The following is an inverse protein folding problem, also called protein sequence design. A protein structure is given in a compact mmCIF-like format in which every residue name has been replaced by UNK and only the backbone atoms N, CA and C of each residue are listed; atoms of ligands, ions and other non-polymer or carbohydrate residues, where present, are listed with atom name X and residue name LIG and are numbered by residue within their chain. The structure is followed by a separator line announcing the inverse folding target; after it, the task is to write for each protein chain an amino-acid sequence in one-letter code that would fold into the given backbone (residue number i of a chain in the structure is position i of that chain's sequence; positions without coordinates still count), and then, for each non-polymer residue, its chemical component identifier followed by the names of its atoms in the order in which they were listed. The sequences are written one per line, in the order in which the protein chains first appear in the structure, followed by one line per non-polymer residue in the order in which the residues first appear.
data_IF_853712833390
#
_entry.id   IF_853712833390
#
_cell.length_a   1.000
_cell.length_b   1.000
_cell.length_c   1.000
_cell.angle_alpha   90.00
_cell.angle_beta   90.00
_cell.angle_gamma   90.00
#
_symmetry.space_group_name_H-M   'P 1'
#
loop_
_entity.id
_entity.type
_entity.pdbx_description
1 polymer ?
#
# COMPACT_ATOMS: atom_id res chain seq x y z
N UNK A 1 10.89 4.94 -20.84
CA UNK A 1 11.53 4.25 -20.31
C UNK A 1 11.13 3.69 -18.53
N UNK A 2 10.77 2.87 -18.13
CA UNK A 2 10.37 2.95 -16.81
C UNK A 2 11.70 2.55 -15.76
N UNK A 3 11.95 3.68 -14.53
CA UNK A 3 13.37 2.99 -13.91
C UNK A 3 12.70 2.20 -12.72
N UNK A 4 11.85 2.04 -12.80
CA UNK A 4 11.68 1.13 -11.40
C UNK A 4 10.07 1.21 -11.57
N UNK A 5 10.04 -0.41 -11.32
CA UNK A 5 8.43 -1.04 -11.11
C UNK A 5 8.49 -1.32 -9.71
N UNK A 6 7.20 -1.34 -9.10
CA UNK A 6 6.59 -1.87 -7.85
C UNK A 6 5.50 -3.07 -7.87
N UNK A 7 5.41 -4.19 -7.70
CA UNK A 7 4.61 -5.09 -7.52
C UNK A 7 4.19 -5.74 -6.41
N UNK A 8 2.98 -4.87 -5.77
CA UNK A 8 2.22 -4.59 -4.46
C UNK A 8 1.26 -6.02 -4.60
N UNK A 9 0.67 -6.20 -3.39
CA UNK A 9 -0.29 -7.11 -3.31
C UNK A 9 -1.50 -6.10 -2.64
N UNK A 10 -1.35 -4.84 -2.62
CA UNK A 10 -2.92 -4.03 -2.53
C UNK A 10 -2.56 -2.70 -2.97
N UNK A 11 -3.67 -2.10 -3.33
CA UNK A 11 -3.56 -0.90 -3.45
C UNK A 11 -3.09 0.79 -2.64
N UNK A 12 -3.73 0.07 -1.43
CA UNK A 12 -2.86 1.15 -0.29
C UNK A 12 -1.12 0.99 -0.26
N UNK A 13 -0.84 -0.16 -0.44
CA UNK A 13 0.63 -0.29 -0.53
C UNK A 13 1.55 -0.05 -1.21
N UNK A 14 0.46 0.09 -2.61
CA UNK A 14 0.99 -0.12 -4.44
C UNK A 14 1.37 1.52 -4.05
N UNK A 15 0.19 2.33 -3.81
CA UNK A 15 0.57 4.01 -2.99
C UNK A 15 1.59 4.27 -2.29
N UNK A 16 1.40 3.75 -1.29
CA UNK A 16 2.25 4.04 -0.32
C UNK A 16 3.79 3.90 -0.87
N UNK A 17 4.27 2.51 -1.28
CA UNK A 17 5.38 2.34 -1.49
C UNK A 17 5.64 3.48 -2.74
N UNK A 18 4.75 3.37 -3.72
CA UNK A 18 5.11 3.95 -5.35
C UNK A 18 5.36 5.39 -4.88
N UNK A 19 4.79 6.45 -4.45
CA UNK A 19 5.15 7.18 -4.08
C UNK A 19 6.74 7.84 -3.46
N UNK A 20 7.48 6.71 -2.35
CA UNK A 20 8.38 6.42 -1.95
C UNK A 20 9.80 6.76 -3.36
N UNK A 21 9.47 6.13 -4.19
CA UNK A 21 10.25 6.01 -5.55
C UNK A 21 9.99 7.59 -5.95
N UNK A 22 9.33 8.17 -5.85
CA UNK A 22 9.18 9.16 -6.68
C UNK A 22 10.62 10.09 -7.49
N UNK A 23 11.61 10.27 -6.72
CA UNK A 23 12.97 10.29 -6.99
C UNK A 23 13.54 9.69 -8.21
N UNK A 24 13.36 8.64 -8.32
CA UNK A 24 13.54 7.85 -9.48
C UNK A 24 13.41 8.51 -10.78
N UNK A 25 12.45 9.36 -10.59
CA UNK A 25 12.36 10.23 -12.23
C UNK A 25 11.29 10.48 -13.02
N UNK A 26 10.57 11.06 -13.45
CA UNK A 26 9.20 11.21 -14.09
C UNK A 26 8.05 10.91 -13.10
N UNK A 27 7.13 10.85 -13.33
CA UNK A 27 5.30 10.80 -12.83
C UNK A 27 5.64 9.20 -12.14
N UNK A 28 5.05 9.09 -11.16
CA UNK A 28 4.59 8.03 -10.65
C UNK A 28 2.97 7.32 -11.13
N UNK A 29 2.76 6.28 -11.18
CA UNK A 29 1.86 6.00 -12.16
C UNK A 29 1.85 4.12 -11.52
N UNK A 30 0.25 4.52 -10.75
CA UNK A 30 -0.57 3.57 -10.33
C UNK A 30 -1.42 2.56 -10.85
N UNK A 31 -1.38 1.89 -11.05
CA UNK A 31 -2.18 0.69 -12.27
C UNK A 31 -2.95 -0.26 -11.36
N UNK A 32 -4.19 -0.63 -11.62
CA UNK A 32 -4.58 -2.07 -11.11
C UNK A 32 -4.24 -3.05 -12.39
N UNK A 33 -4.12 -4.21 -11.66
CA UNK A 33 -3.24 -5.44 -12.25
C UNK A 33 -4.97 -5.85 -13.68
N UNK A 34 -5.51 -5.41 -14.02
CA UNK A 34 -6.40 -5.53 -14.74
C UNK A 34 -6.39 -5.19 -15.91
N UNK A 35 -6.10 -3.57 -15.63
CA UNK A 35 -5.95 -2.52 -16.53
C UNK A 35 -4.71 -2.32 -17.17
N UNK A 36 -3.52 -3.01 -16.40
CA UNK A 36 -2.04 -3.42 -16.80
C UNK A 36 -1.92 -3.35 -18.21
N UNK A 37 -2.92 -4.63 -19.29
CA UNK A 37 -2.44 -4.41 -20.85
C UNK A 37 -2.90 -3.54 -22.04
N UNK A 38 -3.92 -2.27 -21.10
CA UNK A 38 -4.25 -1.10 -21.73
C UNK A 38 -3.59 -0.15 -21.81
N UNK A 39 -1.94 -0.24 -21.35
CA UNK A 39 -1.18 0.68 -21.12
C UNK A 39 -0.26 0.63 -22.33
N UNK A 40 0.14 1.17 -23.20
CA UNK A 40 1.49 1.15 -24.20
C UNK A 40 2.77 1.19 -23.06
N UNK A 41 3.42 0.20 -23.00
CA UNK A 41 4.46 0.31 -22.15
C UNK A 41 5.27 1.28 -22.49
N UNK A 42 5.80 1.80 -24.30
CA UNK A 42 6.18 3.55 -24.19
C UNK A 42 5.28 4.61 -23.79
N UNK A 43 4.64 4.91 -23.46
CA UNK A 43 4.20 6.52 -22.79
C UNK A 43 4.42 6.18 -21.09
N UNK A 44 4.69 4.62 -20.78
CA UNK A 44 4.84 4.98 -19.09
C UNK A 44 6.61 5.11 -19.30
N UNK A 45 6.76 6.43 -18.19
CA UNK A 45 8.15 7.05 -17.86
C UNK A 45 8.19 7.37 -16.75
N UNK A 46 9.10 6.73 -16.02
CA UNK A 46 9.45 7.02 -14.60
C UNK A 46 8.84 5.92 -13.85
N UNK A 47 7.96 6.07 -12.64
CA UNK A 47 7.66 4.59 -11.74
C UNK A 47 7.10 4.56 -12.31
N UNK A 48 6.27 2.47 -12.44
CA UNK A 48 4.79 2.02 -12.31
C UNK A 48 4.78 1.36 -11.07
N UNK A 49 3.67 1.77 -10.85
CA UNK A 49 3.41 0.84 -9.36
C UNK A 49 2.27 -0.44 -10.20
N UNK A 50 2.00 -1.97 -9.34
CA UNK A 50 1.07 -2.01 -9.76
C UNK A 50 0.22 -3.08 -8.42
N UNK A 51 -1.13 -2.69 -8.35
CA UNK A 51 -1.76 -3.28 -6.96
C UNK A 51 -2.59 -4.75 -7.74
N UNK A 52 -1.78 -6.03 -7.02
CA UNK A 52 -2.54 -7.40 -7.52
C UNK A 52 -3.53 -7.46 -7.16
N UNK A 53 -4.50 -6.80 -5.85
CA UNK A 53 -5.63 -7.63 -5.39
C UNK A 53 -5.17 -8.87 -4.73
N UNK A 54 -4.12 -9.06 -4.48
CA UNK A 54 -3.34 -11.03 -3.85
C UNK A 54 -3.62 -11.38 -2.73
N UNK A 55 -3.73 -10.20 -1.68
CA UNK A 55 -3.67 -10.43 -0.48
C UNK A 55 -4.84 -11.32 0.51
N UNK A 56 -5.64 -11.28 -0.18
CA UNK A 56 -6.84 -11.94 0.32
C UNK A 56 -7.39 -13.54 -0.31
N UNK A 57 -6.13 -13.45 -1.05
CA UNK A 57 -6.76 -14.70 -2.54
C UNK A 57 -5.77 -16.07 -1.63
N UNK A 58 -5.86 -17.46 -1.87
CA UNK A 58 -5.24 -18.11 -1.72
C UNK A 58 -4.13 -17.94 -2.51
N UNK A 59 -3.08 -18.61 -1.32
CA UNK A 59 -1.54 -18.83 -2.08
C UNK A 59 -1.11 -18.96 -3.10
N UNK A 60 -2.03 -20.12 -3.60
CA UNK A 60 -1.60 -20.56 -4.96
C UNK A 60 -2.45 -19.58 -5.93
N UNK A 61 -2.90 -18.93 -5.83
CA UNK A 61 -4.26 -17.96 -6.87
C UNK A 61 -3.61 -16.82 -6.46
N UNK A 62 -2.53 -16.24 -5.47
CA UNK A 62 -1.80 -15.40 -5.20
C UNK A 62 -1.12 -15.50 -6.06
N UNK A 63 -0.07 -16.40 -6.27
CA UNK A 63 1.50 -16.90 -6.57
C UNK A 63 1.38 -16.45 -8.14
N UNK A 64 0.17 -17.37 -8.47
CA UNK A 64 -0.18 -17.50 -10.16
C UNK A 64 -0.61 -15.68 -10.55
N UNK A 65 -1.35 -14.85 -9.64
CA UNK A 65 -1.80 -13.62 -10.41
C UNK A 65 -0.25 -12.60 -9.94
N UNK A 66 0.53 -12.55 -8.92
CA UNK A 66 1.93 -12.19 -8.99
C UNK A 66 2.52 -12.74 -10.31
N UNK A 67 2.80 -13.88 -10.58
CA UNK A 67 3.31 -14.59 -11.93
C UNK A 67 3.14 -14.07 -13.13
N UNK A 68 1.82 -13.65 -13.11
CA UNK A 68 0.87 -13.32 -14.10
C UNK A 68 1.45 -11.76 -14.81
N UNK A 69 1.27 -10.49 -13.77
CA UNK A 69 1.23 -9.24 -13.36
C UNK A 69 2.97 -9.19 -13.66
N UNK A 70 3.77 -9.88 -13.20
CA UNK A 70 4.98 -10.17 -13.10
C UNK A 70 5.51 -10.15 -14.74
N UNK A 71 5.20 -11.15 -14.80
CA UNK A 71 5.71 -11.43 -16.82
C UNK A 71 4.93 -9.99 -17.77
N UNK A 72 4.11 -9.38 -17.26
CA UNK A 72 3.49 -8.67 -18.06
C UNK A 72 4.56 -7.12 -17.56
N UNK A 73 4.92 -7.15 -16.45
CA UNK A 73 5.80 -5.99 -16.19
C UNK A 73 7.19 -6.04 -16.28
N UNK A 74 7.59 -7.48 -16.59
CA UNK A 74 9.25 -7.55 -16.74
C UNK A 74 9.42 -7.27 -18.37
N UNK A 75 8.19 -7.37 -19.52
CA UNK A 75 8.38 -7.24 -20.84
C UNK A 75 8.48 -5.88 -21.01
N UNK A 76 7.78 -5.24 -20.05
CA UNK A 76 8.17 -3.72 -20.51
C UNK A 76 9.49 -3.31 -19.75
N UNK A 77 10.56 -4.32 -19.64
CA UNK A 77 11.91 -3.52 -19.71
C UNK A 77 12.25 -2.65 -18.53
N UNK A 78 12.05 -2.46 -17.20
CA UNK A 78 12.22 -1.66 -15.91
C UNK A 78 13.38 -2.20 -15.50
N UNK A 79 13.95 -0.87 -15.15
CA UNK A 79 15.66 -1.24 -14.44
C UNK A 79 15.53 -1.88 -13.24
N UNK A 80 14.50 -1.45 -12.42
CA UNK A 80 14.49 -2.45 -11.04
C UNK A 80 13.23 -2.47 -10.93
N UNK A 81 13.07 -4.27 -10.56
CA UNK A 81 11.69 -4.47 -10.09
C UNK A 81 11.72 -4.48 -8.47
N UNK A 82 10.91 -4.01 -7.62
CA UNK A 82 10.55 -4.41 -6.38
C UNK A 82 9.12 -4.85 -5.58
N UNK A 83 9.78 -6.27 -5.34
CA UNK A 83 8.51 -6.44 -4.70
C UNK A 83 7.36 -5.82 -3.38
N UNK A 84 6.70 -5.25 -3.23
CA UNK A 84 5.70 -4.67 -1.69
C UNK A 84 5.06 -5.65 -1.13
N UNK A 85 5.31 -5.77 -0.16
CA UNK A 85 4.84 -6.88 0.93
C UNK A 85 4.19 -5.74 2.00
N UNK A 86 3.21 -6.59 2.65
CA UNK A 86 2.30 -5.65 3.49
C UNK A 86 3.47 -5.73 5.00
N UNK A 87 3.50 -4.76 6.12
CA UNK A 87 4.60 -4.30 7.04
C UNK A 87 4.38 -5.00 8.10
N UNK A 88 2.88 -5.79 7.82
CA UNK A 88 2.66 -6.72 9.16
C UNK A 88 2.32 -7.95 8.85
N UNK A 89 3.03 -8.61 7.55
CA UNK A 89 3.35 -9.59 7.12
C UNK A 89 1.47 -10.37 6.64
N UNK A 90 0.23 -9.60 6.27
CA UNK A 90 -0.67 -10.31 5.78
C UNK A 90 -0.81 -10.60 4.49
N UNK A 91 -1.05 -11.65 4.51
CA UNK A 91 -1.43 -11.87 3.03
C UNK A 91 -0.45 -13.15 2.16
N UNK A 92 0.13 -13.38 0.81
CA UNK A 92 1.04 -14.46 0.44
C UNK A 92 2.52 -14.10 -0.06
N UNK A 93 2.71 -13.62 1.27
CA UNK A 93 4.42 -13.04 1.15
C UNK A 93 5.32 -14.04 0.10
N UNK A 94 5.03 -15.56 1.29
CA UNK A 94 5.96 -16.34 0.57
C UNK A 94 5.83 -16.77 -0.81
N UNK A 95 4.66 -17.12 -1.37
CA UNK A 95 4.20 -17.27 -2.63
C UNK A 95 4.29 -16.10 -3.65
N UNK A 96 4.17 -15.21 -3.17
CA UNK A 96 4.31 -14.24 -4.12
C UNK A 96 5.51 -13.74 -4.36
N UNK A 97 6.52 -14.26 -3.42
CA UNK A 97 7.82 -13.41 -3.37
C UNK A 97 8.50 -14.64 -4.62
N UNK A 98 8.20 -15.70 -4.33
CA UNK A 98 8.52 -17.02 -5.14
C UNK A 98 8.61 -16.67 -6.78
N UNK A 99 6.92 -16.32 -6.83
CA UNK A 99 6.79 -16.35 -8.06
C UNK A 99 7.41 -15.38 -9.65
N UNK A 100 7.30 -13.86 -7.81
CA UNK A 100 8.19 -13.08 -8.74
C UNK A 100 9.58 -13.34 -9.25
N UNK A 101 10.36 -13.66 -8.18
CA UNK A 101 11.77 -14.05 -7.81
C UNK A 101 11.93 -15.35 -9.31
N UNK A 102 10.77 -15.91 -9.63
CA UNK A 102 11.19 -17.40 -10.99
C UNK A 102 10.96 -16.44 -11.84
N UNK A 103 9.40 -15.31 -12.08
CA UNK A 103 9.73 -14.85 -13.56
C UNK A 103 10.88 -13.49 -13.56
N UNK A 104 11.38 -13.16 -12.95
CA UNK A 104 12.19 -11.99 -13.34
C UNK A 104 13.67 -12.43 -13.47
N UNK A 105 13.79 -13.84 -13.23
CA UNK A 105 15.17 -14.61 -13.30
C UNK A 105 15.92 -14.46 -12.05
N UNK A 106 15.24 -13.93 -11.04
CA UNK A 106 16.62 -14.01 -10.08
C UNK A 106 16.95 -15.21 -8.92
N UNK A 107 17.96 -14.89 -8.78
CA UNK A 107 18.61 -16.44 -8.27
C UNK A 107 17.70 -16.16 -6.60
N UNK A 108 17.11 -15.82 -5.74
CA UNK A 108 16.45 -15.80 -4.43
C UNK A 108 16.05 -14.09 -4.35
N UNK A 109 15.58 -14.17 -3.03
CA UNK A 109 15.27 -12.85 -2.63
C UNK A 109 15.39 -12.10 -1.31
N UNK A 110 15.85 -11.32 -0.94
CA UNK A 110 15.70 -10.86 0.64
C UNK A 110 14.26 -9.92 1.13
N UNK A 111 14.01 -10.19 2.18
CA UNK A 111 12.66 -10.41 2.66
C UNK A 111 12.61 -9.39 4.10
N UNK A 112 12.31 -8.07 3.51
CA UNK A 112 12.20 -7.41 4.88
C UNK A 112 11.15 -6.60 5.37
N UNK A 113 10.06 -7.07 5.86
CA UNK A 113 8.85 -6.27 6.31
C UNK A 113 8.68 -5.17 7.18
N UNK A 114 9.31 -4.97 7.74
CA UNK A 114 9.77 -3.86 8.62
C UNK A 114 9.51 -2.74 8.24
N UNK A 115 9.42 -1.81 9.29
CA UNK A 115 9.01 -0.49 9.17
C UNK A 115 9.18 0.63 10.12
N UNK A 116 10.50 0.43 10.54
CA UNK A 116 10.55 0.91 12.07
C UNK A 116 10.09 2.39 12.43
N UNK A 117 9.60 3.54 11.74
CA UNK A 117 8.76 4.56 12.13
C UNK A 117 7.67 4.34 12.20
N UNK A 118 7.00 3.39 11.68
CA UNK A 118 5.62 3.10 12.28
C UNK A 118 5.41 1.75 12.90
N UNK A 119 6.08 1.73 13.76
CA UNK A 119 6.26 0.87 14.81
C UNK A 119 6.35 -0.61 14.30
N UNK A 120 6.87 -0.67 13.29
CA UNK A 120 6.85 -2.74 12.64
C UNK A 120 8.43 -2.49 12.54
N UNK A 121 8.74 -3.44 13.28
CA UNK A 121 10.20 -4.00 13.93
C UNK A 121 10.21 -5.89 13.68
N UNK A 122 11.44 -6.11 12.86
CA UNK A 122 11.94 -7.77 13.37
C UNK A 122 13.45 -7.54 13.92
N UNK A 123 13.44 -8.55 15.20
CA UNK A 123 14.31 -9.01 15.90
C UNK A 123 14.02 -10.59 16.37
N UNK A 124 15.26 -11.25 15.97
CA UNK A 124 15.67 -12.80 16.28
C UNK A 124 14.26 -13.62 15.32
N UNK A 125 14.06 -13.13 14.11
CA UNK A 125 13.29 -13.71 13.08
C UNK A 125 11.66 -13.24 13.85
N UNK A 126 11.64 -12.84 14.89
CA UNK A 126 9.82 -12.40 15.16
C UNK A 126 9.90 -10.80 15.02
N UNK A 127 9.10 -10.80 14.22
CA UNK A 127 7.84 -9.56 13.43
C UNK A 127 6.88 -9.02 14.47
N UNK A 128 7.11 -7.77 14.97
CA UNK A 128 6.31 -7.30 15.65
C UNK A 128 5.63 -5.69 14.84
N UNK A 129 4.59 -5.42 15.97
CA UNK A 129 3.69 -4.13 15.60
C UNK A 129 3.49 -3.53 16.92
N UNK A 130 4.44 -2.54 16.93
CA UNK A 130 4.65 -1.55 18.38
C UNK A 130 5.24 -2.71 19.57
N UNK A 131 5.93 -3.12 19.54
CA UNK A 131 6.73 -3.97 20.43
C UNK A 131 5.49 -4.86 21.22
N UNK A 132 4.44 -5.65 20.15
CA UNK A 132 3.46 -6.50 20.78
C UNK A 132 4.17 -7.79 19.37
N UNK A 133 3.97 -9.03 19.45
CA UNK A 133 4.58 -10.01 18.36
C UNK A 133 3.48 -9.92 17.65
N UNK A 134 3.59 -10.30 16.23
CA UNK A 134 2.14 -9.74 15.13
C UNK A 134 1.46 -10.55 15.13
N UNK A 135 1.20 -12.32 15.24
CA UNK A 135 0.80 -13.14 16.05
C UNK A 135 -0.40 -12.68 17.05
N UNK A 136 -0.19 -11.79 17.89
CA UNK A 136 -0.58 -11.42 19.61
C UNK A 136 -1.53 -10.06 19.10
N UNK A 137 -1.31 -9.18 18.38
CA UNK A 137 -1.71 -8.17 17.89
C UNK A 137 -2.97 -8.38 17.21
N UNK A 138 -3.48 -6.91 16.50
CA UNK A 138 -4.87 -7.12 15.59
C UNK A 138 -4.88 -7.59 14.86
N UNK A 139 -3.80 -8.25 14.29
CA UNK A 139 -3.73 -8.38 12.81
C UNK A 139 -3.94 -10.30 12.57
N UNK A 140 -3.74 -10.46 14.21
CA UNK A 140 -4.13 -12.35 14.42
C UNK A 140 -5.65 -12.68 14.16
N UNK A 141 -6.16 -11.25 14.24
CA UNK A 141 -7.80 -10.89 13.63
C UNK A 141 -8.57 -10.40 13.09
N UNK A 142 -7.54 -10.21 11.90
CA UNK A 142 -7.65 -9.62 10.70
C UNK A 142 -8.76 -10.66 9.56
N UNK A 143 -9.69 -9.89 9.43
CA UNK A 143 -10.72 -11.21 8.56
C UNK A 143 -10.45 -11.46 7.46
N UNK A 144 -9.97 -10.94 6.51
CA UNK A 144 -9.28 -11.59 5.26
C UNK A 144 -8.29 -12.35 5.16
N UNK A 145 -7.00 -11.64 6.01
CA UNK A 145 -5.69 -12.15 6.08
C UNK A 145 -5.33 -12.38 7.51
N UNK A 146 -5.40 -13.39 8.43
CA UNK A 146 -4.99 -13.27 9.97
C UNK A 146 -3.70 -13.44 9.86
N UNK A 147 -2.76 -13.40 10.63
CA UNK A 147 -1.46 -13.33 10.57
C UNK A 147 -1.35 -14.68 11.89
N UNK A 148 -1.38 -15.77 11.71
CA UNK A 148 -1.04 -16.66 12.37
C UNK A 148 0.11 -17.16 13.69
N UNK A 149 1.45 -16.47 13.17
CA UNK A 149 2.34 -16.66 13.44
C UNK A 149 3.19 -15.41 13.12
N UNK A 150 4.48 -15.66 14.57
CA UNK A 150 5.31 -14.04 14.61
C UNK A 150 6.50 -14.11 13.94
N UNK A 151 7.08 -15.38 13.73
CA UNK A 151 8.39 -15.54 12.79
C UNK A 151 8.05 -15.38 12.01
N UNK A 152 8.69 -14.86 10.82
CA UNK A 152 8.91 -14.37 9.75
C UNK A 152 9.18 -16.21 8.93
N UNK A 153 10.12 -16.83 8.72
CA UNK A 153 10.62 -17.81 8.39
C UNK A 153 9.38 -19.02 8.56
N UNK A 154 8.48 -18.83 9.56
CA UNK A 154 7.43 -19.58 9.84
C UNK A 154 5.97 -19.50 9.03
N UNK A 155 6.17 -17.96 8.78
CA UNK A 155 4.91 -17.48 8.12
C UNK A 155 5.28 -17.79 6.44
N UNK A 156 6.56 -17.69 5.99
CA UNK A 156 6.99 -18.22 4.61
C UNK A 156 7.12 -19.47 4.22
N UNK A 157 7.41 -20.29 5.40
CA UNK A 157 6.93 -21.59 5.11
C UNK A 157 5.76 -22.45 5.04
N UNK A 158 4.55 -22.15 5.49
CA UNK A 158 3.43 -21.94 5.18
C UNK A 158 2.94 -22.02 3.51
N UNK A 159 3.70 -20.63 3.07
CA UNK A 159 3.55 -20.79 1.60
C UNK A 159 4.46 -21.13 0.64
N UNK A 160 5.80 -21.37 0.88
CA UNK A 160 7.09 -21.64 0.37
C UNK A 160 7.70 -23.23 0.79
N UNK A 161 7.74 -24.31 0.44
CA UNK A 161 8.32 -25.81 0.86
C UNK A 161 9.22 -26.00 0.88
N UNK A 162 10.37 -24.86 0.58
CA UNK A 162 11.99 -25.31 0.38
C UNK A 162 12.41 -24.33 1.83
N UNK A 163 13.72 -24.74 2.02
CA UNK A 163 13.98 -24.35 3.49
C UNK A 163 14.27 -22.60 2.81
N UNK A 164 14.29 -21.77 4.04
CA UNK A 164 14.46 -20.40 4.48
C UNK A 164 15.48 -20.03 4.69
N UNK A 165 15.90 -18.90 4.37
CA UNK A 165 17.19 -18.57 4.62
C UNK A 165 17.10 -17.47 5.93
N UNK A 166 17.82 -16.79 6.85
CA UNK A 166 17.42 -15.59 7.37
C UNK A 166 18.96 -14.76 7.74
N UNK A 167 18.72 -13.46 7.98
CA UNK A 167 19.96 -12.85 8.44
C UNK A 167 19.42 -11.96 9.62
N UNK A 168 20.05 -12.51 10.97
CA UNK A 168 19.61 -11.79 11.67
C UNK A 168 20.32 -10.76 11.68
N UNK A 169 19.80 -9.88 13.17
CA UNK A 169 20.45 -8.48 13.02
C UNK A 169 21.62 -8.11 13.20
N UNK A 170 22.20 -8.91 14.07
CA UNK A 170 23.82 -8.86 14.28
C UNK A 170 24.60 -9.20 13.38
N UNK A 171 24.06 -10.04 12.08
CA UNK A 171 24.79 -10.14 10.85
C UNK A 171 25.12 -8.88 10.23
N UNK A 172 23.87 -8.03 10.52
CA UNK A 172 23.63 -6.79 9.72
C UNK A 172 24.59 -5.68 10.32
N UNK A 173 24.76 -5.63 11.61
CA UNK A 173 25.89 -5.28 12.25
C UNK A 173 27.32 -5.27 12.33
N UNK A 174 27.93 -6.56 11.34
CA UNK A 174 29.16 -6.98 11.45
C UNK A 174 29.49 -6.26 9.83
N UNK A 175 30.84 -7.03 9.61
CA UNK A 175 31.48 -6.30 8.66
C UNK A 175 30.84 -6.31 7.23
N UNK A 176 30.71 -5.82 6.43
CA UNK A 176 29.60 -5.96 5.23
C UNK A 176 30.24 -6.95 4.33
N UNK A 177 31.96 -7.30 4.38
CA UNK A 177 32.16 -8.59 3.97
C UNK A 177 32.24 -9.97 4.09
N UNK A 178 31.66 -10.19 5.53
CA UNK A 178 30.97 -11.57 6.17
C UNK A 178 30.22 -10.94 6.35
N UNK A 179 29.42 -10.43 5.81
CA UNK A 179 27.61 -10.20 5.60
C UNK A 179 27.50 -11.00 4.05
N UNK A 180 28.26 -10.43 2.94
CA UNK A 180 28.32 -10.97 1.60
C UNK A 180 28.82 -12.67 1.65
N UNK A 181 29.81 -13.11 2.48
CA UNK A 181 29.86 -14.37 2.60
C UNK A 181 28.67 -15.07 2.86
N UNK A 182 28.38 -14.58 3.85
CA UNK A 182 26.79 -15.59 4.52
C UNK A 182 25.75 -15.24 4.04
N UNK A 183 25.19 -14.55 2.66
CA UNK A 183 24.53 -14.52 1.70
C UNK A 183 24.56 -15.51 0.92
N UNK A 184 25.84 -15.54 0.50
CA UNK A 184 26.58 -16.34 -0.93
C UNK A 184 26.45 -17.70 -0.18
N UNK A 185 26.60 -18.21 0.87
CA UNK A 185 26.26 -19.13 1.62
C UNK A 185 25.06 -20.16 2.07
N UNK A 186 23.94 -19.30 2.02
CA UNK A 186 22.66 -19.26 2.25
C UNK A 186 22.17 -19.85 0.75
N UNK A 187 22.85 -19.05 -0.12
CA UNK A 187 22.15 -19.49 -1.57
C UNK A 187 22.83 -20.57 -1.76
N UNK A 188 23.91 -20.86 -1.63
CA UNK A 188 24.46 -22.42 -1.92
C UNK A 188 23.41 -23.40 -1.38
N UNK A 189 23.41 -23.79 -0.22
CA UNK A 189 22.33 -24.02 0.37
C UNK A 189 21.12 -24.30 0.09
N UNK A 190 20.34 -23.46 -1.08
CA UNK A 190 19.22 -23.50 -2.01
C UNK A 190 18.46 -23.03 -0.74
N UNK A 191 18.67 -22.14 -0.18
CA UNK A 191 17.72 -20.91 0.76
C UNK A 191 17.89 -19.37 -0.53
N UNK A 192 16.76 -20.17 -0.86
CA UNK A 192 16.09 -18.55 -1.79
C UNK A 192 15.51 -17.56 -1.08
N UNK A 193 14.66 -17.56 -0.55
CA UNK A 193 14.27 -16.84 -0.04
C UNK A 193 15.07 -16.54 1.72
N UNK A 194 15.07 -15.15 1.42
CA UNK A 194 15.78 -15.27 3.06
C UNK A 194 15.24 -14.05 3.99
N UNK A 195 14.69 -14.34 4.87
CA UNK A 195 14.21 -13.20 5.71
C UNK A 195 15.47 -12.59 6.47
N UNK A 196 15.06 -10.95 6.63
CA UNK A 196 16.05 -10.29 7.06
C UNK A 196 15.41 -9.43 8.83
N UNK A 197 16.60 -9.46 9.25
CA UNK A 197 15.76 -8.89 10.78
C UNK A 197 15.93 -7.10 10.55
N UNK A 198 15.21 -6.33 11.15
CA UNK A 198 15.11 -5.02 11.11
C UNK A 198 14.74 -4.67 12.31
N UNK A 199 15.79 -3.69 13.58
CA UNK A 199 14.71 -3.50 14.44
C UNK A 199 15.04 -1.80 14.44
N UNK A 200 16.07 -1.37 13.34
CA UNK A 200 16.12 0.36 13.00
C UNK A 200 16.12 0.52 11.79
N UNK A 201 16.01 1.94 11.07
CA UNK A 201 16.11 1.93 9.81
C UNK A 201 17.43 1.73 9.37
N UNK A 202 18.53 1.62 9.83
CA UNK A 202 19.93 1.25 9.56
C UNK A 202 19.88 -0.20 8.93
N UNK A 203 19.04 -0.87 9.46
CA UNK A 203 19.32 -1.97 8.58
C UNK A 203 18.96 -2.71 7.78
N UNK A 204 17.77 -1.37 7.72
CA UNK A 204 17.13 -1.78 6.04
C UNK A 204 17.66 -1.05 4.90
N UNK A 205 18.59 -0.07 5.44
CA UNK A 205 19.65 0.93 4.63
C UNK A 205 20.93 -0.40 4.42
N UNK A 206 21.44 -1.34 5.61
CA UNK A 206 22.41 -2.19 5.11
C UNK A 206 21.82 -3.42 4.17
N UNK A 207 20.09 -3.53 4.17
CA UNK A 207 19.91 -4.64 3.61
C UNK A 207 19.60 -4.20 1.81
N UNK A 208 19.14 -2.58 1.75
CA UNK A 208 19.06 -1.82 0.64
C UNK A 208 20.49 -1.74 0.00
N UNK A 209 21.89 -1.56 0.59
CA UNK A 209 22.94 -1.72 0.23
C UNK A 209 23.06 -2.83 -0.26
N UNK A 210 23.26 -3.97 0.35
CA UNK A 210 23.19 -5.53 -0.16
C UNK A 210 22.97 -5.61 -1.08
N UNK A 211 21.50 -6.02 -1.23
CA UNK A 211 20.74 -5.96 -2.45
C UNK A 211 21.13 -5.34 -3.71
N UNK A 212 21.59 -3.63 -3.61
CA UNK A 212 21.74 -3.20 -4.54
C UNK A 212 22.82 -3.27 -5.67
N UNK A 213 23.95 -3.22 -4.21
CA UNK A 213 25.56 -2.87 -4.91
C UNK A 213 26.35 -4.62 -5.12
N UNK A 214 25.96 -5.65 -4.51
CA UNK A 214 26.31 -7.01 -3.93
C UNK A 214 25.53 -7.76 -5.01
N UNK A 215 24.22 -7.82 -4.83
CA UNK A 215 23.21 -9.07 -4.96
C UNK A 215 22.60 -8.14 -5.95
N UNK A 216 22.67 -7.77 -6.62
CA UNK A 216 21.40 -7.10 -8.51
C UNK A 216 20.79 -8.27 -8.51
N UNK A 217 20.92 -9.63 -8.32
CA UNK A 217 20.09 -10.74 -8.95
C UNK A 217 19.58 -11.01 -7.62
N UNK A 218 19.67 -10.69 -6.73
CA UNK A 218 18.31 -10.69 -5.88
C UNK A 218 17.35 -10.13 -5.70
N UNK A 219 15.80 -10.02 -5.81
CA UNK A 219 14.77 -9.82 -5.96
C UNK A 219 14.83 -9.16 -4.56
N UNK A 220 14.27 -7.84 -4.34
CA UNK A 220 14.10 -6.58 -3.09
C UNK A 220 12.72 -7.41 -2.80
N UNK A 221 12.07 -7.44 -1.85
CA UNK A 221 10.53 -7.59 -1.53
C UNK A 221 10.47 -7.06 0.10
N UNK A 222 9.97 -5.60 0.43
CA UNK A 222 9.58 -5.36 1.63
C UNK A 222 8.71 -4.59 1.41
N UNK A 223 8.39 -3.72 2.85
CA UNK A 223 7.45 -2.56 3.18
C UNK A 223 8.08 -1.13 2.14
N UNK A 224 7.10 -0.19 2.89
CA UNK A 224 7.46 1.38 2.01
C UNK A 224 9.04 1.17 3.21
N UNK A 225 9.02 1.28 4.10
CA UNK A 225 10.48 1.16 4.77
C UNK A 225 11.82 1.05 4.27
N UNK A 226 11.93 -0.41 3.29
CA UNK A 226 12.99 -0.97 2.59
C UNK A 226 12.90 0.13 1.23
N UNK A 227 12.07 0.58 0.86
CA UNK A 227 11.96 1.04 0.03
C UNK A 227 12.25 2.72 0.01
N UNK A 228 12.20 3.36 1.39
CA UNK A 228 12.65 4.26 1.86
C UNK A 228 14.26 4.25 1.71
N UNK A 229 14.98 2.96 2.61
CA UNK A 229 15.91 3.26 2.52
C UNK A 229 16.77 2.79 1.65
N UNK A 230 16.59 2.46 0.00
CA UNK A 230 16.67 1.83 -1.00
C UNK A 230 16.65 2.98 -1.66
N UNK A 231 16.00 4.37 -2.10
CA UNK A 231 16.02 5.48 -1.98
C UNK A 231 17.47 6.43 -1.35
N UNK A 232 16.89 6.36 0.31
CA UNK A 232 18.23 6.76 0.70
C UNK A 232 19.79 6.39 0.37
N UNK A 233 20.27 5.41 -0.34
CA UNK A 233 21.01 4.68 -0.43
C UNK A 233 22.10 4.84 -1.81
N UNK A 234 20.73 5.13 -2.76
CA UNK A 234 20.67 5.55 -4.27
C UNK A 234 20.68 7.06 -4.69
N UNK A 235 20.10 8.19 -3.62
CA UNK A 235 20.07 9.28 -3.79
C UNK A 235 20.76 9.67 -2.60
N UNK A 236 21.67 9.80 -2.48
CA UNK A 236 22.58 11.44 -1.45
C UNK A 236 21.26 12.60 -1.50
N UNK A 237 20.98 12.86 0.22
CA UNK A 237 19.89 13.83 0.01
C UNK A 237 19.76 14.93 -0.71
N UNK A 238 19.41 14.79 -1.69
CA UNK A 238 18.68 15.43 -2.98
C UNK A 238 17.53 16.01 -2.09
N UNK A 239 17.90 17.15 -1.82
CA UNK A 239 16.33 18.06 -1.13
C UNK A 239 14.81 17.33 -2.35
N UNK A 240 14.44 16.25 -1.91
CA UNK A 240 13.16 16.23 -2.40
C UNK A 240 12.22 17.45 -2.54
N UNK A 241 12.02 17.75 -3.73
CA UNK A 241 11.44 19.13 -4.14
C UNK A 241 9.93 18.59 -3.55
N UNK A 242 8.99 19.23 -2.68
CA UNK A 242 8.19 18.88 -1.88
C UNK A 242 7.11 19.24 -2.97
N UNK A 243 6.80 18.25 -3.71
CA UNK A 243 5.62 18.27 -4.51
C UNK A 243 4.37 18.89 -4.28
N UNK A 244 4.16 20.10 -4.99
CA UNK A 244 3.69 20.57 -4.53
C UNK A 244 1.90 19.89 -4.16
N UNK A 245 1.66 20.55 -3.28
CA UNK A 245 -0.27 19.22 -2.77
C UNK A 245 -0.69 20.14 -3.81
N UNK A 246 -1.79 19.20 -4.16
CA UNK A 246 -3.21 19.84 -5.48
C UNK A 246 -4.20 20.10 -4.45
N UNK A 247 -4.34 21.29 -4.67
CA UNK A 247 -5.46 22.15 -3.80
C UNK A 247 -6.86 21.20 -3.86
N UNK A 248 -7.50 20.45 -3.09
CA UNK A 248 -8.52 20.32 -2.81
C UNK A 248 -9.79 21.20 -3.09
N UNK A 249 -11.06 21.26 -3.18
CA UNK A 249 -11.73 21.88 -2.88
C UNK A 249 -12.61 21.50 -1.55
N UNK A 250 -13.38 22.16 -1.45
CA UNK A 250 -14.20 21.66 0.11
C UNK A 250 -15.10 20.64 0.52
N UNK A 251 -15.58 19.85 -0.91
CA UNK A 251 -16.88 19.01 -0.92
C UNK A 251 -15.85 18.24 -0.60
N UNK A 252 -15.54 17.66 -0.16
CA UNK A 252 -14.30 16.22 0.19
C UNK A 252 -15.64 14.97 0.12
N UNK A 253 -15.67 13.43 -0.29
CA UNK A 253 -16.20 12.55 -0.04
C UNK A 253 -15.09 11.83 1.13
N UNK A 254 -15.36 11.56 2.14
CA UNK A 254 -14.45 10.29 2.97
C UNK A 254 -14.68 9.07 3.03
N UNK A 255 -14.12 8.32 2.68
CA UNK A 255 -14.78 6.55 2.53
C UNK A 255 -13.89 5.89 3.11
N UNK A 256 -14.94 5.75 3.71
CA UNK A 256 -14.00 4.47 5.08
C UNK A 256 -14.54 3.34 5.23
N UNK A 257 -14.25 2.66 4.70
CA UNK A 257 -14.21 0.86 4.23
C UNK A 257 -13.55 -0.09 5.16
N UNK A 258 -12.61 0.29 5.85
CA UNK A 258 -11.67 -0.40 6.68
C UNK A 258 -12.13 -0.74 8.08
N UNK A 259 -12.37 -1.95 8.61
CA UNK A 259 -12.66 -2.36 9.62
C UNK A 259 -11.66 -2.33 10.82
N UNK A 260 -10.79 -1.62 10.86
CA UNK A 260 -9.67 -1.43 11.43
C UNK A 260 -9.85 -0.05 12.77
N UNK A 261 -9.70 -0.62 14.54
CA UNK A 261 -9.65 0.51 15.35
C UNK A 261 -9.46 1.61 14.84
N UNK A 262 -8.34 1.63 14.44
CA UNK A 262 -7.51 3.09 14.07
C UNK A 262 -8.07 3.88 13.58
N UNK A 263 -9.29 3.41 12.06
CA UNK A 263 -9.82 4.19 11.55
C UNK A 263 -11.63 4.70 12.08
N UNK A 264 -11.60 4.12 12.87
CA UNK A 264 -12.44 4.16 13.85
C UNK A 264 -12.63 5.17 14.49
N UNK A 265 -11.57 5.29 15.48
CA UNK A 265 -11.28 5.97 15.88
C UNK A 265 -10.70 7.73 15.85
N UNK A 266 -10.49 7.58 14.34
CA UNK A 266 -10.23 8.65 13.80
C UNK A 266 -11.24 9.44 12.99
N UNK A 267 -12.41 8.63 12.73
CA UNK A 267 -13.55 8.42 11.81
C UNK A 267 -14.32 9.40 13.53
N UNK A 268 -14.85 8.81 14.17
CA UNK A 268 -15.23 9.54 15.96
C UNK A 268 -14.60 10.82 15.81
N UNK A 269 -13.30 11.14 15.66
CA UNK A 269 -12.16 11.99 16.53
C UNK A 269 -12.77 13.50 15.22
N UNK A 270 -12.87 13.14 13.89
CA UNK A 270 -13.35 13.79 12.89
C UNK A 270 -14.88 14.52 13.12
N UNK A 271 -15.61 13.55 13.19
CA UNK A 271 -16.95 13.64 13.61
C UNK A 271 -17.49 15.11 14.84
N UNK A 272 -16.75 14.36 15.97
CA UNK A 272 -16.99 14.93 17.48
C UNK A 272 -16.05 16.77 16.91
N UNK A 273 -14.93 16.78 16.53
CA UNK A 273 -14.52 18.26 16.01
C UNK A 273 -15.12 18.80 15.34
N UNK A 274 -15.68 18.35 14.30
CA UNK A 274 -16.10 19.19 12.82
C UNK A 274 -17.78 19.46 12.49
N UNK A 275 -18.34 18.65 13.13
CA UNK A 275 -19.72 18.13 12.82
C UNK A 275 -20.31 17.43 11.52
N UNK A 276 -19.39 17.46 11.25
CA UNK A 276 -19.13 16.91 9.21
C UNK A 276 -20.35 15.23 9.12
N UNK A 277 -21.78 15.55 8.81
CA UNK A 277 -21.88 14.50 8.25
C UNK A 277 -21.93 13.44 7.62
N UNK A 278 -22.66 12.01 8.69
CA UNK A 278 -21.55 10.51 8.64
C UNK A 278 -22.97 9.93 8.11
N UNK A 279 -23.00 8.85 7.13
CA UNK A 279 -23.40 7.56 6.60
C UNK A 279 -22.88 6.50 6.84
N UNK A 280 -23.59 5.83 7.76
CA UNK A 280 -22.86 4.53 8.24
C UNK A 280 -24.08 3.20 7.11
N UNK A 281 -23.08 2.41 6.28
CA UNK A 281 -23.42 1.54 5.07
C UNK A 281 -23.29 0.23 5.83
N UNK A 282 -24.89 -0.55 5.74
CA UNK A 282 -25.08 -1.60 6.53
C UNK A 282 -24.95 -2.64 5.41
N UNK A 283 -23.68 -3.30 5.40
CA UNK A 283 -24.14 -4.65 4.58
C UNK A 283 -24.96 -5.45 3.89
N UNK A 284 -25.46 -6.12 3.15
CA UNK A 284 -26.72 -6.50 3.14
C UNK A 284 -28.23 -6.19 2.89
N UNK A 285 -28.27 -4.90 3.26
CA UNK A 285 -29.63 -3.90 3.79
C UNK A 285 -29.63 -3.14 2.18
N UNK A 286 -30.91 -3.56 1.59
CA UNK A 286 -31.31 -2.88 0.53
C UNK A 286 -31.71 -1.51 0.86
N UNK A 287 -31.01 -0.27 0.95
CA UNK A 287 -31.67 1.19 0.95
C UNK A 287 -31.80 1.45 -0.45
N UNK A 288 -32.83 2.00 -1.24
CA UNK A 288 -33.02 2.51 -1.75
C UNK A 288 -32.26 3.48 -2.09
N UNK A 289 -31.31 3.14 -3.30
CA UNK A 289 -30.07 3.70 -3.30
C UNK A 289 -29.72 5.06 -3.78
N UNK A 290 -30.92 6.06 -4.58
CA UNK A 290 -31.47 6.84 -4.97
C UNK A 290 -31.88 7.72 -3.71
N UNK A 291 -32.62 7.51 -2.97
CA UNK A 291 -33.10 8.31 -2.08
C UNK A 291 -31.15 8.87 -1.17
N UNK A 292 -30.78 7.60 -0.84
CA UNK A 292 -29.91 8.43 0.30
C UNK A 292 -29.11 8.85 -1.23
N UNK A 293 -28.52 8.47 -2.01
CA UNK A 293 -27.26 9.01 -3.09
C UNK A 293 -27.65 10.37 -3.15
N UNK A 294 -29.81 10.78 -3.55
CA UNK A 294 -28.98 11.93 -3.46
C UNK A 294 -29.16 13.23 -2.11
N UNK A 295 -29.53 12.21 -0.69
CA UNK A 295 -29.49 12.87 0.45
C UNK A 295 -27.92 13.74 0.64
N UNK A 296 -27.13 12.54 0.25
CA UNK A 296 -25.34 12.60 0.15
C UNK A 296 -25.21 13.85 -0.29
N UNK A 297 -25.26 13.55 -1.96
CA UNK A 297 -25.35 14.50 -3.29
C UNK A 297 -25.46 15.93 -2.05
N UNK A 298 -26.56 15.86 -1.82
CA UNK A 298 -27.45 17.62 -1.30
C UNK A 298 -25.93 18.25 0.40
N UNK A 299 -26.00 17.12 0.89
CA UNK A 299 -25.01 17.43 2.23
C UNK A 299 -23.56 18.06 1.92
N UNK A 300 -23.32 16.86 0.21
CA UNK A 300 -21.94 17.46 -0.47
C UNK A 300 -21.46 18.52 -0.93
N UNK A 301 -22.66 19.36 -1.51
CA UNK A 301 -22.86 20.75 -1.77
C UNK A 301 -22.52 21.54 -0.67
N UNK A 302 -23.22 21.60 0.62
CA UNK A 302 -22.80 22.47 2.17
C UNK A 302 -20.91 21.97 2.49
N UNK A 303 -20.71 20.48 1.76
CA UNK A 303 -18.75 20.79 2.54
C UNK A 303 -18.55 19.42 2.46
N UNK A 304 -18.17 18.71 3.39
CA UNK A 304 -17.12 17.15 3.41
C UNK A 304 -18.59 16.24 3.82
N UNK A 305 -18.36 15.12 3.59
CA UNK A 305 -19.11 14.30 4.00
C UNK A 305 -18.29 12.95 4.12
N UNK A 306 -18.69 12.23 5.51
CA UNK A 306 -17.74 10.62 5.63
C UNK A 306 -19.08 9.55 4.88
N UNK A 307 -18.83 8.64 4.31
CA UNK A 307 -19.41 7.10 4.19
C UNK A 307 -18.82 6.04 4.90
N UNK A 308 -19.26 5.76 5.98
CA UNK A 308 -18.42 4.43 6.26
C UNK A 308 -18.97 3.21 6.39
N UNK A 309 -18.38 2.38 6.04
CA UNK A 309 -19.21 0.65 6.47
C UNK A 309 -19.37 0.21 8.27
N UNK A 310 -20.30 -0.07 8.18
CA UNK A 310 -20.69 -0.53 9.33
C UNK A 310 -19.70 -1.39 9.60
N UNK A 311 -19.36 -1.94 10.69
CA UNK A 311 -18.37 -3.12 10.96
C UNK A 311 -18.86 -4.38 10.50
N UNK A 312 -18.65 -5.47 10.60
CA UNK A 312 -19.38 -6.27 10.19
C UNK A 312 -19.09 -7.75 11.47
N UNK A 313 -19.71 -8.35 11.06
CA UNK A 313 -19.15 -9.31 12.30
C UNK A 313 -18.86 -10.84 12.05
N UNK A 314 -19.25 -10.74 10.85
CA UNK A 314 -19.12 -12.06 9.80
C UNK A 314 -17.31 -12.77 10.06
N UNK A 315 -17.07 -13.73 10.72
CA UNK A 315 -16.07 -14.28 10.39
C UNK A 315 -15.70 -14.50 9.10
N UNK A 316 -16.57 -14.84 7.83
CA UNK A 316 -16.30 -15.05 6.85
C UNK A 316 -15.62 -13.70 6.24
N UNK A 317 -15.03 -13.74 5.30
CA UNK A 317 -14.39 -12.35 4.54
C UNK A 317 -15.02 -12.37 3.18
N UNK A 318 -15.89 -11.25 3.08
CA UNK A 318 -16.74 -11.05 1.39
C UNK A 318 -16.60 -9.22 1.11
N UNK A 319 -16.20 -9.64 -0.22
CA UNK A 319 -15.73 -8.51 -0.67
C UNK A 319 -17.22 -8.12 -0.79
N UNK A 320 -18.27 -8.19 -0.98
CA UNK A 320 -19.87 -7.63 -1.00
C UNK A 320 -20.07 -6.39 -0.63
N UNK A 321 -19.57 -6.52 0.46
CA UNK A 321 -19.73 -4.89 1.60
C UNK A 321 -19.02 -3.77 0.72
N UNK A 322 -17.40 -4.09 0.16
CA UNK A 322 -16.70 -3.04 -0.45
C UNK A 322 -17.33 -2.54 -1.76
N UNK A 323 -17.68 -3.82 -3.07
CA UNK A 323 -18.64 -3.52 -3.64
C UNK A 323 -19.46 -2.85 -3.55
N UNK A 324 -20.91 -3.10 -2.96
CA UNK A 324 -21.81 -2.31 -2.47
C UNK A 324 -21.65 -1.07 -2.53
N UNK A 325 -20.53 -0.49 -1.16
CA UNK A 325 -19.96 0.90 -1.08
C UNK A 325 -19.02 1.60 -2.36
N UNK A 326 -18.65 0.59 -3.08
CA UNK A 326 -18.54 1.40 -4.38
C UNK A 326 -19.40 1.41 -5.14
N UNK A 327 -21.00 0.67 -5.33
CA UNK A 327 -21.31 1.12 -6.22
C UNK A 327 -22.34 2.35 -5.79
N UNK A 328 -22.39 2.71 -4.82
CA UNK A 328 -22.79 4.06 -3.89
C UNK A 328 -21.92 5.13 -4.62
N UNK A 329 -20.30 5.04 -3.95
CA UNK A 329 -19.61 6.36 -4.33
C UNK A 329 -20.05 6.28 -6.16
N UNK A 330 -19.64 5.15 -6.72
CA UNK A 330 -19.97 5.42 -8.34
C UNK A 330 -21.05 6.15 -8.79
N UNK A 331 -22.21 5.94 -7.86
CA UNK A 331 -23.67 7.04 -7.60
C UNK A 331 -23.67 8.20 -7.68
N UNK A 332 -22.50 8.07 -6.43
CA UNK A 332 -22.65 9.84 -6.18
C UNK A 332 -22.23 10.72 -6.90
N UNK A 333 -20.58 10.03 -7.50
CA UNK A 333 -19.64 10.81 -7.82
C UNK A 333 -20.84 11.08 -9.72
N UNK A 334 -21.45 10.27 -9.63
CA UNK A 334 -22.02 10.42 -10.81
C UNK A 334 -23.16 11.59 -10.85
N UNK A 335 -23.48 11.78 -10.19
CA UNK A 335 -25.08 12.53 -9.73
C UNK A 335 -24.58 13.71 -8.95
N UNK A 336 -23.20 13.81 -8.27
CA UNK A 336 -22.56 15.65 -8.15
C UNK A 336 -21.22 14.61 -7.48
N UNK A 337 -20.23 14.97 -8.51
CA UNK A 337 -18.93 15.25 -8.73
C UNK A 337 -18.29 16.11 -7.06
N UNK A 338 -17.82 15.29 -6.47
CA UNK A 338 -16.74 15.61 -5.30
C UNK A 338 -15.81 16.70 -5.90
N UNK A 339 -15.16 17.46 -5.32
CA UNK A 339 -13.90 18.46 -5.14
C UNK A 339 -12.90 17.18 -4.98
N UNK A 340 -13.05 15.87 -4.30
CA UNK A 340 -11.89 14.99 -4.10
C UNK A 340 -12.27 13.78 -3.00
N UNK A 341 -11.85 12.81 -3.51
CA UNK A 341 -11.73 11.34 -2.80
C UNK A 341 -10.80 11.19 -1.46
N UNK A 342 -11.45 10.63 -0.70
CA UNK A 342 -10.47 10.32 0.44
C UNK A 342 -11.04 8.43 0.77
N UNK A 343 -10.00 7.67 0.44
CA UNK A 343 -10.27 6.40 0.22
C UNK A 343 -9.51 5.68 1.81
N UNK A 344 -10.30 4.91 2.45
CA UNK A 344 -9.30 4.22 3.37
C UNK A 344 -9.90 3.09 3.43
N UNK A 345 -8.43 2.26 3.30
CA UNK A 345 -8.78 0.29 3.13
C UNK A 345 -8.33 -0.01 1.79
N UNK A 346 -7.13 -0.56 1.35
CA UNK A 346 -6.61 -1.21 -0.04
C UNK A 346 -8.11 -1.45 -0.85
N UNK A 347 -8.94 -2.75 -0.59
CA UNK A 347 -9.68 -3.53 -0.73
C UNK A 347 -11.18 -2.42 -1.19
N UNK A 348 -11.10 -1.32 -0.28
CA UNK A 348 -12.05 -0.45 -0.33
C UNK A 348 -12.00 0.68 -1.42
N UNK A 349 -10.48 1.32 -1.50
CA UNK A 349 -9.93 1.80 -2.53
C UNK A 349 -9.84 1.11 -4.22
N UNK A 350 -9.46 0.02 -3.91
CA UNK A 350 -9.94 -1.03 -5.20
C UNK A 350 -11.29 -0.90 -5.89
N UNK A 351 -12.09 -1.72 -5.06
CA UNK A 351 -13.55 -1.82 -5.44
C UNK A 351 -14.01 -0.20 -5.72
N UNK A 352 -13.82 0.91 -5.57
CA UNK A 352 -14.04 2.47 -5.75
C UNK A 352 -13.58 2.90 -7.19
N UNK A 353 -12.31 2.70 -6.93
CA UNK A 353 -11.28 3.07 -8.22
C UNK A 353 -11.92 1.65 -9.68
N UNK A 354 -12.38 0.89 -9.70
CA UNK A 354 -13.07 -0.15 -10.32
C UNK A 354 -14.35 0.61 -10.51
N UNK A 355 -15.69 0.80 -9.58
CA UNK A 355 -16.62 1.14 -10.15
C UNK A 355 -16.52 2.25 -10.42
N UNK A 356 -16.09 3.32 -10.30
CA UNK A 356 -15.87 4.56 -11.24
C UNK A 356 -15.27 4.34 -12.45
N UNK A 357 -14.22 3.40 -12.68
CA UNK A 357 -13.85 2.90 -14.27
C UNK A 357 -12.30 3.76 -14.07
N UNK A 358 -11.36 3.96 -12.96
CA UNK A 358 -10.76 4.24 -13.34
C UNK A 358 -9.66 3.22 -13.56
N UNK A 359 -8.27 3.70 -14.81
CA UNK A 359 -7.82 3.28 -15.28
C UNK A 359 -6.35 2.85 -14.52
N UNK A 360 -5.85 4.20 -13.88
CA UNK A 360 -4.91 4.17 -12.97
C UNK A 360 -5.13 5.48 -12.23
N UNK A 361 -3.75 5.83 -11.21
CA UNK A 361 -3.81 7.19 -10.64
C UNK A 361 -2.36 7.33 -10.49
N UNK A 362 -2.29 9.06 -10.88
CA UNK A 362 -1.26 9.34 -10.98
C UNK A 362 -1.10 9.83 -9.20
N UNK A 363 0.03 9.26 -8.97
CA UNK A 363 0.63 10.07 -7.44
C UNK A 363 1.40 10.75 -7.34
N UNK A 364 0.95 11.67 -6.21
CA UNK A 364 1.77 13.14 -6.40
C UNK A 364 2.80 13.53 -4.98
N UNK A 365 2.07 13.19 -4.11
CA UNK A 365 2.53 13.39 -2.76
C UNK A 365 2.26 12.88 -1.77
N UNK A 366 3.08 12.69 -0.70
CA UNK A 366 2.65 12.20 0.49
C UNK A 366 2.38 13.01 1.68
N UNK A 367 1.05 13.15 1.70
CA UNK A 367 0.60 14.35 2.71
C UNK A 367 0.65 14.04 4.01
N UNK A 368 0.89 13.10 4.80
CA UNK A 368 1.27 12.84 5.99
C UNK A 368 1.62 11.22 5.58
N UNK A 369 2.22 10.89 6.92
CA UNK A 369 2.88 9.30 6.43
C UNK A 369 1.72 8.67 6.46
N UNK A 370 2.05 7.62 5.18
CA UNK A 370 0.80 6.56 4.83
C UNK A 370 -0.14 7.56 4.00
N UNK A 371 -0.27 8.40 3.79
CA UNK A 371 -1.75 9.39 3.37
C UNK A 371 -1.10 9.79 1.90
N UNK A 372 -1.60 9.02 0.75
CA UNK A 372 -0.70 9.42 -0.46
C UNK A 372 -2.14 10.26 -1.33
N UNK A 373 -2.18 11.24 -1.37
CA UNK A 373 -2.55 12.13 -2.76
C UNK A 373 -2.01 11.95 -4.32
N UNK A 374 -3.32 11.49 -5.14
CA UNK A 374 -2.86 11.67 -6.17
C UNK A 374 -4.27 12.15 -7.27
N UNK A 375 -3.88 11.77 -8.41
CA UNK A 375 -5.04 12.06 -9.18
C UNK A 375 -5.26 11.04 -10.21
N UNK A 376 -7.02 10.17 -10.38
CA UNK A 376 -7.96 9.43 -11.07
C UNK A 376 -7.04 9.89 -12.20
N UNK A 377 -6.97 8.70 -13.53
CA UNK A 377 -7.00 8.45 -14.45
C UNK A 377 -8.14 7.70 -15.19
N UNK A 378 -9.09 8.47 -16.10
CA UNK A 378 -9.95 7.73 -16.60
C UNK A 378 -11.61 7.06 -16.01
N UNK A 379 -12.47 6.80 -16.46
CA UNK A 379 -13.80 6.86 -16.30
C UNK A 379 -14.48 7.84 -15.44
N UNK A 380 -15.47 7.89 -15.20
CA UNK A 380 -16.06 8.82 -14.65
C UNK A 380 -15.56 9.85 -13.27
N UNK A 381 -14.18 9.27 -13.02
CA UNK A 381 -13.69 9.68 -11.78
C UNK A 381 -12.51 10.77 -12.69
N UNK A 382 -11.66 10.86 -14.15
CA UNK A 382 -11.21 11.16 -14.70
C UNK A 382 -10.38 12.60 -14.33
N UNK A 383 -9.38 12.61 -13.93
CA UNK A 383 -9.11 14.00 -12.96
C UNK A 383 -9.45 14.33 -11.33
N UNK A 384 -10.12 13.80 -11.19
CA UNK A 384 -10.81 13.81 -9.77
C UNK A 384 -9.50 13.64 -8.66
N UNK A 385 -9.13 14.58 -8.08
CA UNK A 385 -8.24 14.18 -6.77
C UNK A 385 -8.39 12.85 -5.63
N UNK A 386 -7.70 11.88 -5.66
CA UNK A 386 -7.70 11.11 -4.54
C UNK A 386 -6.97 10.90 -3.70
N UNK A 387 -7.15 10.60 -2.62
CA UNK A 387 -5.98 10.55 -1.46
C UNK A 387 -6.22 8.95 -1.08
N UNK A 388 -5.51 8.35 -0.98
CA UNK A 388 -5.32 6.88 -0.32
C UNK A 388 -4.50 6.77 1.27
N UNK A 389 -5.44 5.87 1.96
CA UNK A 389 -4.49 5.52 3.08
C UNK A 389 -4.95 4.22 3.80
N UNK A 390 -4.04 2.91 4.32
CA UNK A 390 -4.48 1.91 4.68
C UNK A 390 -5.20 2.51 6.06
N UNK A 391 -5.69 1.49 6.34
CA UNK A 391 -6.78 1.52 7.06
C UNK A 391 -6.28 1.40 8.40
N UNK A 392 -5.03 0.62 8.74
CA UNK A 392 -4.41 0.88 10.07
C UNK A 392 -3.47 1.85 10.51
N UNK A 393 -2.87 2.62 9.76
CA UNK A 393 -2.27 3.61 9.44
C UNK A 393 -2.93 4.93 10.10
N UNK A 394 -1.84 5.38 10.90
CA UNK A 394 -1.79 7.16 11.59
C UNK A 394 -2.38 6.79 12.85
N UNK A 395 -2.83 7.84 13.37
CA UNK A 395 -2.90 8.32 15.31
C UNK A 395 -4.86 8.66 14.90
N UNK A 396 -5.23 8.58 16.05
CA UNK A 396 -6.08 8.72 16.17
C UNK A 396 -7.11 10.12 15.68
N UNK A 397 -6.15 11.45 15.26
CA UNK A 397 -6.59 12.27 15.22
C UNK A 397 -6.13 12.96 13.22
N UNK A 398 -5.14 11.84 12.95
CA UNK A 398 -4.98 11.64 11.49
C UNK A 398 -5.76 12.43 10.31
N UNK A 399 -6.60 12.14 10.15
CA UNK A 399 -8.48 12.42 9.85
C UNK A 399 -8.63 13.88 9.70
N UNK A 400 -9.00 14.28 10.87
CA UNK A 400 -8.85 15.40 11.80
C UNK A 400 -7.57 16.48 10.62
N UNK A 401 -6.48 16.19 11.34
CA UNK A 401 -5.22 16.83 10.61
C UNK A 401 -5.58 17.18 9.63
N UNK A 402 -5.83 15.58 8.56
CA UNK A 402 -6.29 15.61 7.31
C UNK A 402 -6.94 16.88 6.75
N UNK A 403 -8.46 16.86 7.13
CA UNK A 403 -9.44 17.63 6.92
C UNK A 403 -9.27 19.28 6.98
N UNK A 404 -8.16 19.77 8.18
CA UNK A 404 -7.63 20.96 8.38
C UNK A 404 -6.48 21.18 7.13
N UNK A 405 -5.46 20.49 6.80
CA UNK A 405 -4.68 20.68 5.59
C UNK A 405 -5.30 20.85 4.89
N UNK A 406 -6.62 20.18 4.43
CA UNK A 406 -7.31 20.32 2.44
C UNK A 406 -8.32 21.64 2.85
N UNK A 407 -8.72 21.70 4.13
CA UNK A 407 -9.67 23.12 4.29
C UNK A 407 -8.96 24.29 3.52
N UNK A 408 -7.88 24.10 4.69
CA UNK A 408 -6.40 25.11 4.79
C UNK A 408 -5.78 26.03 3.26
N UNK A 409 -6.21 25.08 2.48
CA UNK A 409 -5.20 24.83 1.33
C UNK A 409 -5.70 26.72 0.71
N UNK A 410 -6.11 27.29 1.06
CA UNK A 410 -6.67 29.23 1.04
C UNK A 410 -4.96 29.75 1.55
N UNK A 411 -4.19 29.20 2.29
CA UNK A 411 -3.65 30.46 3.05
C UNK A 411 -1.80 30.61 2.31
N UNK A 412 -1.57 29.36 1.31
CA UNK A 412 -0.16 29.15 1.15
C UNK A 412 -0.09 30.09 -0.71
N UNK A 413 -1.20 30.77 -0.73
CA UNK A 413 -0.85 30.83 -2.03
C UNK A 413 -1.62 32.92 -2.36
N UNK A 414 -1.29 33.76 -0.99
CA UNK A 414 -1.29 34.69 -0.61
C UNK A 414 -0.50 35.51 0.31
N UNK A 415 0.68 35.11 -0.43
CA UNK A 415 1.94 36.10 0.52
C UNK A 415 3.27 35.83 -0.07
N UNK A 416 3.52 36.92 -1.01
CA UNK A 416 4.69 36.98 -1.69
C UNK A 416 4.67 36.89 -3.15
#
# INVERSE_FOLDING_TARGET
MISLAVIADDLTGAADTGIQFGCFGGPVLLVPHQELSAFNPESIKGVLTVSTESRNLSPAAAGERVRQTGMAVYRMKPQLIYKKIDSCMRGNVGAEVAALADVVGCRGALIAPAFPVQGRTTLHDVHYVHNIPVADSEMAHDPASPVRASRLSELIALQYRQPVGRIDAADLDENPRHLKTFVEDLLKQGRRLITCDAAHQRHLEVIARLAGDQFPHLLMAGSAGLAQALVRCRFEETEARPASRAAMGNHLLFVCGSGSNVLRSQVETLIRKTGVPRYILVPGRPTALSDRTNTIAKDLDSGAVVLQLAPVESLVYDNSAARQLAAEIAAIVRCRRPDGLFLSGGDTAAAVLGAIGASAIRLKVEILPGVIQGTVIGGTGDGLPVITKAGAFGESDTLLQLYGLLADGRSAGLSG
#
